data_IF_342829689397
#
_entry.id   IF_342829689397
#
_cell.length_a   1.000
_cell.length_b   1.000
_cell.length_c   1.000
_cell.angle_alpha   90.00
_cell.angle_beta   90.00
_cell.angle_gamma   90.00
#
_symmetry.space_group_name_H-M   'P 1'
#
loop_
_entity.id
_entity.type
_entity.pdbx_description
1 polymer ?
#
# COMPACT_ATOMS: atom_id res chain seq x y z
N UNK A 1 -21.55 -52.92 40.60
CA UNK A 1 -20.61 -51.95 40.32
C UNK A 1 -20.52 -52.07 38.37
N UNK A 2 -21.69 -51.43 37.77
CA UNK A 2 -21.11 -51.45 36.38
C UNK A 2 -20.32 -50.28 36.02
N UNK A 3 -19.13 -50.63 35.72
CA UNK A 3 -18.19 -48.83 35.02
C UNK A 3 -19.48 -48.40 34.07
N UNK A 4 -20.21 -47.17 34.48
CA UNK A 4 -20.57 -46.20 33.47
C UNK A 4 -19.31 -45.49 32.67
N UNK A 5 -19.01 -46.33 31.43
CA UNK A 5 -17.60 -45.88 30.43
C UNK A 5 -18.54 -44.57 29.59
N UNK A 6 -17.81 -43.94 29.49
CA UNK A 6 -17.99 -42.69 28.53
C UNK A 6 -18.28 -43.17 27.15
N UNK A 7 -19.64 -43.11 27.41
CA UNK A 7 -20.23 -43.58 25.71
C UNK A 7 -20.78 -42.05 25.19
N UNK A 8 -19.29 -42.25 24.00
CA UNK A 8 -19.56 -40.72 23.11
C UNK A 8 -20.37 -41.14 21.67
N UNK A 9 -21.60 -41.09 21.37
CA UNK A 9 -22.04 -41.47 20.28
C UNK A 9 -21.47 -40.43 19.24
N UNK A 10 -22.00 -41.17 17.29
CA UNK A 10 -21.32 -40.76 16.73
C UNK A 10 -22.16 -39.51 16.01
N UNK A 11 -23.14 -39.36 16.83
CA UNK A 11 -23.99 -38.08 16.31
C UNK A 11 -23.27 -36.76 16.85
N UNK A 12 -22.84 -36.65 18.35
CA UNK A 12 -22.09 -35.90 18.69
C UNK A 12 -20.31 -35.66 18.46
N UNK A 13 -20.06 -36.78 18.04
CA UNK A 13 -18.32 -36.87 17.39
C UNK A 13 -18.85 -35.44 15.95
N UNK A 14 -19.75 -36.10 14.85
CA UNK A 14 -19.83 -35.12 14.03
C UNK A 14 -20.24 -34.05 13.98
N UNK A 15 -21.17 -33.56 15.17
CA UNK A 15 -21.52 -32.58 15.62
C UNK A 15 -20.03 -31.44 15.87
N UNK A 16 -18.95 -32.34 16.92
CA UNK A 16 -17.81 -31.99 17.40
C UNK A 16 -16.78 -31.26 16.07
N UNK A 17 -17.20 -32.12 15.47
CA UNK A 17 -15.84 -32.11 13.98
C UNK A 17 -16.49 -30.52 13.01
N UNK A 18 -17.89 -30.71 13.24
CA UNK A 18 -18.65 -29.52 12.53
C UNK A 18 -18.27 -28.80 12.92
N UNK A 19 -18.67 -28.56 14.88
CA UNK A 19 -18.11 -26.78 15.56
C UNK A 19 -16.66 -26.62 15.19
N UNK A 20 -15.59 -27.42 15.07
CA UNK A 20 -14.31 -27.42 14.92
C UNK A 20 -14.38 -26.72 13.76
N UNK A 21 -14.77 -27.24 12.89
CA UNK A 21 -14.47 -26.53 11.51
C UNK A 21 -14.59 -24.91 10.98
N UNK A 22 -16.07 -25.30 11.91
CA UNK A 22 -16.76 -23.93 12.30
C UNK A 22 -15.35 -22.96 12.57
N UNK A 23 -15.44 -23.47 13.80
CA UNK A 23 -14.39 -22.33 14.69
C UNK A 23 -13.30 -22.14 14.04
N UNK A 24 -12.58 -23.22 13.19
CA UNK A 24 -10.73 -22.75 12.46
C UNK A 24 -10.84 -21.68 11.13
N UNK A 25 -12.72 -21.97 10.45
CA UNK A 25 -12.86 -21.21 10.06
C UNK A 25 -13.12 -19.31 10.16
N UNK A 26 -14.14 -19.28 11.46
CA UNK A 26 -14.16 -17.84 11.78
C UNK A 26 -13.46 -17.04 12.47
N UNK A 27 -11.90 -18.17 13.04
CA UNK A 27 -10.61 -17.37 13.30
C UNK A 27 -9.53 -17.19 12.55
N UNK A 28 -9.57 -17.90 11.72
CA UNK A 28 -8.68 -17.42 10.47
C UNK A 28 -9.43 -16.07 9.25
N UNK A 29 -10.97 -16.31 9.09
CA UNK A 29 -11.23 -14.86 8.50
C UNK A 29 -11.30 -13.90 9.46
N UNK A 30 -11.28 -13.95 10.72
CA UNK A 30 -11.14 -12.81 11.56
C UNK A 30 -9.97 -12.00 11.76
N UNK A 31 -8.48 -13.49 11.53
CA UNK A 31 -7.53 -13.18 11.42
C UNK A 31 -7.10 -11.79 10.02
N UNK A 32 -7.59 -12.72 8.52
CA UNK A 32 -7.51 -11.93 7.49
C UNK A 32 -8.29 -10.69 7.67
N UNK A 33 -9.08 -10.18 8.16
CA UNK A 33 -9.87 -9.34 8.00
C UNK A 33 -9.25 -8.59 8.88
N UNK A 34 -8.30 -9.13 10.23
CA UNK A 34 -7.40 -7.88 11.13
C UNK A 34 -5.95 -7.54 10.37
N UNK A 35 -5.56 -8.40 9.87
CA UNK A 35 -4.48 -7.74 8.69
C UNK A 35 -4.69 -7.13 8.02
N UNK A 36 -6.10 -7.31 6.99
CA UNK A 36 -6.29 -6.24 5.76
C UNK A 36 -6.63 -4.92 6.48
N UNK A 37 -7.68 -4.70 7.66
CA UNK A 37 -7.43 -3.61 8.45
C UNK A 37 -6.20 -2.96 8.93
N UNK A 38 -5.62 -3.73 9.37
CA UNK A 38 -4.51 -3.09 9.83
C UNK A 38 -3.31 -2.47 8.68
N UNK A 39 -2.84 -3.50 7.47
CA UNK A 39 -2.43 -3.02 6.19
C UNK A 39 -2.94 -1.55 5.49
N UNK A 40 -4.52 -1.52 5.74
CA UNK A 40 -5.44 -0.37 5.21
C UNK A 40 -4.83 0.92 6.23
N UNK A 41 -4.50 0.22 7.37
CA UNK A 41 -4.13 1.95 8.39
C UNK A 41 -2.67 2.22 7.83
N UNK A 42 -1.76 1.68 7.48
CA UNK A 42 -0.11 1.59 6.93
C UNK A 42 -0.28 2.58 5.48
N UNK A 43 -1.34 1.55 4.94
CA UNK A 43 -1.72 2.38 3.51
C UNK A 43 -1.79 3.91 3.85
N UNK A 44 -3.01 4.21 4.39
CA UNK A 44 -3.45 5.18 5.24
C UNK A 44 -2.72 6.32 5.44
N UNK A 45 -1.83 5.63 6.64
CA UNK A 45 -0.67 6.49 7.07
C UNK A 45 0.21 6.85 5.60
N UNK A 46 0.54 6.30 5.04
CA UNK A 46 1.97 6.26 3.78
C UNK A 46 1.10 6.87 2.84
N UNK A 47 -0.14 7.45 2.56
CA UNK A 47 -0.86 8.18 1.83
C UNK A 47 -0.87 9.96 2.41
N UNK A 48 -0.35 9.63 4.05
CA UNK A 48 -0.78 11.07 4.73
C UNK A 48 0.84 11.28 4.18
N UNK A 49 1.85 10.91 4.67
CA UNK A 49 3.08 11.06 4.54
C UNK A 49 3.41 11.83 2.95
N UNK A 50 2.94 11.13 1.85
CA UNK A 50 3.14 11.35 0.60
C UNK A 50 2.19 12.76 0.33
N UNK A 51 1.43 13.45 1.16
CA UNK A 51 0.99 14.49 0.84
C UNK A 51 2.01 15.40 1.99
N UNK A 52 2.31 15.22 3.08
CA UNK A 52 3.63 16.23 3.35
C UNK A 52 4.26 16.16 3.11
N UNK A 53 5.65 15.37 2.53
CA UNK A 53 6.35 15.36 1.34
C UNK A 53 6.38 15.97 0.73
N UNK A 54 4.78 16.95 -0.18
CA UNK A 54 4.45 17.22 -1.44
C UNK A 54 4.41 16.57 -2.44
N UNK A 55 4.62 15.08 -2.84
CA UNK A 55 4.39 14.12 -3.45
C UNK A 55 3.47 13.95 -4.95
N UNK A 56 2.73 14.62 -4.48
CA UNK A 56 1.38 14.76 -4.47
C UNK A 56 0.87 15.42 -6.76
N UNK A 57 1.99 15.19 -7.18
CA UNK A 57 1.62 15.80 -8.38
C UNK A 57 0.61 15.44 -9.17
N UNK A 58 0.25 14.20 -9.52
CA UNK A 58 -1.07 13.27 -10.18
C UNK A 58 -2.12 12.89 -9.18
N UNK A 59 -1.61 12.65 -8.25
CA UNK A 59 -2.47 11.32 -7.14
C UNK A 59 -2.61 10.55 -7.76
N UNK A 60 -1.40 9.75 -8.89
CA UNK A 60 -1.20 8.28 -9.23
C UNK A 60 -0.89 7.80 -8.07
N UNK A 61 0.45 7.83 -7.45
CA UNK A 61 0.67 7.18 -6.34
C UNK A 61 -0.17 7.01 -4.98
N UNK A 62 -0.43 8.21 -4.47
CA UNK A 62 -1.24 8.24 -3.46
C UNK A 62 -2.41 6.88 -3.69
N UNK A 63 -3.36 7.26 -5.01
CA UNK A 63 -4.05 6.40 -5.53
C UNK A 63 -3.87 4.93 -5.70
N UNK A 64 -2.68 4.78 -5.58
CA UNK A 64 -2.26 3.18 -5.81
C UNK A 64 -2.03 2.37 -4.54
N UNK A 65 -2.36 3.04 -3.53
CA UNK A 65 -2.36 2.36 -2.35
C UNK A 65 -3.53 1.62 -1.70
N UNK A 66 -2.84 0.38 -1.94
CA UNK A 66 -3.99 -0.67 -1.50
C UNK A 66 -3.56 -2.13 -0.81
N UNK A 67 -4.50 -2.43 0.00
CA UNK A 67 -4.13 -3.76 0.89
C UNK A 67 -5.28 -4.81 -0.10
N UNK A 68 -4.43 -6.17 -0.21
CA UNK A 68 -4.76 -7.46 -0.96
C UNK A 68 -4.44 -8.45 -0.23
N UNK A 69 -6.20 -9.35 -0.01
CA UNK A 69 -5.69 -10.85 0.61
C UNK A 69 -5.02 -11.51 -0.46
N UNK A 70 -4.12 -12.43 -0.27
CA UNK A 70 -3.85 -13.71 -1.47
C UNK A 70 -4.33 -14.56 -1.32
N UNK A 71 -4.39 -16.01 -1.79
CA UNK A 71 -4.60 -16.86 -2.16
C UNK A 71 -4.39 -17.84 -1.29
N UNK A 72 -2.86 -17.54 -0.40
CA UNK A 72 -1.98 -18.31 0.57
C UNK A 72 -2.79 -18.02 1.77
N UNK A 73 -3.69 -16.99 1.93
CA UNK A 73 -3.54 -16.11 2.97
C UNK A 73 -2.91 -15.07 4.26
N UNK A 74 -1.90 -14.58 2.86
CA UNK A 74 -1.08 -13.59 3.05
C UNK A 74 -1.53 -12.20 2.84
N UNK A 75 -1.62 -11.47 3.57
CA UNK A 75 -2.35 -9.83 3.25
C UNK A 75 -0.80 -8.94 3.09
N UNK A 76 -1.34 -8.24 1.51
CA UNK A 76 -0.49 -7.47 1.14
C UNK A 76 -1.00 -6.07 0.73
N UNK A 77 0.21 -5.00 1.74
CA UNK A 77 -0.19 -3.66 1.75
C UNK A 77 0.78 -2.82 1.24
N UNK A 78 0.39 -1.88 0.09
CA UNK A 78 1.52 -1.57 -0.36
C UNK A 78 0.76 -0.53 -1.53
N UNK A 79 1.67 0.18 -2.42
CA UNK A 79 1.61 0.72 -3.53
C UNK A 79 1.80 0.57 -4.75
N UNK A 80 1.32 0.54 -5.80
CA UNK A 80 1.37 -0.21 -6.97
C UNK A 80 1.20 0.35 -8.49
N UNK A 81 1.47 1.91 -8.00
CA UNK A 81 2.23 2.51 -9.09
C UNK A 81 4.02 2.23 -9.63
N UNK A 82 3.82 1.71 -10.80
CA UNK A 82 5.43 1.55 -11.26
C UNK A 82 6.10 2.27 -10.99
N UNK A 83 6.44 3.35 -10.45
CA UNK A 83 7.51 4.32 -9.66
C UNK A 83 7.39 4.42 -8.58
N UNK A 84 6.79 3.70 -7.47
CA UNK A 84 6.89 3.67 -6.02
C UNK A 84 7.95 3.34 -6.00
N UNK A 85 8.70 2.41 -6.06
CA UNK A 85 9.92 1.85 -5.80
C UNK A 85 10.69 3.02 -5.78
N UNK A 86 10.69 3.59 -7.10
CA UNK A 86 11.63 4.92 -6.93
C UNK A 86 11.46 5.61 -6.60
N UNK A 87 10.10 6.52 -5.95
CA UNK A 87 10.41 7.34 -4.94
C UNK A 87 10.54 7.04 -3.58
N UNK A 88 9.90 6.03 -3.47
CA UNK A 88 10.38 5.31 -1.49
C UNK A 88 12.01 5.27 -1.54
N UNK A 89 12.95 4.04 -2.36
CA UNK A 89 14.55 4.44 -2.29
C UNK A 89 15.10 5.00 -3.23
N UNK A 90 14.74 6.35 -3.40
CA UNK A 90 15.64 6.54 -5.20
C UNK A 90 15.81 5.90 -6.06
N UNK A 91 16.66 6.30 -6.87
CA UNK A 91 17.54 6.02 -7.81
C UNK A 91 18.73 6.10 -8.26
N UNK A 92 19.53 5.17 -8.44
CA UNK A 92 20.79 5.22 -8.94
C UNK A 92 20.98 6.17 -10.15
N UNK A 93 21.96 6.46 -10.15
CA UNK A 93 22.70 7.27 -12.01
C UNK A 93 22.35 5.61 -13.05
N UNK A 94 22.17 6.37 -13.73
CA UNK A 94 22.50 5.25 -15.34
C UNK A 94 21.80 5.16 -16.33
N UNK A 95 21.18 4.37 -16.25
CA UNK A 95 20.28 4.42 -17.48
C UNK A 95 18.69 5.25 -17.42
N UNK A 96 18.25 5.94 -18.66
CA UNK A 96 17.08 7.36 -18.47
C UNK A 96 16.17 6.66 -18.46
N UNK A 97 15.69 7.18 -17.96
CA UNK A 97 13.71 7.37 -17.44
C UNK A 97 13.10 7.53 -18.91
N UNK A 98 12.00 6.85 -19.10
CA UNK A 98 11.38 6.88 -20.56
C UNK A 98 10.95 8.51 -20.63
N UNK A 99 11.10 9.53 -21.29
CA UNK A 99 10.84 10.69 -21.72
C UNK A 99 9.46 11.07 -21.56
N UNK A 100 8.34 10.04 -21.98
CA UNK A 100 6.73 10.52 -21.87
C UNK A 100 6.04 10.11 -20.54
N UNK A 101 7.01 9.53 -20.11
CA UNK A 101 6.36 9.69 -18.54
C UNK A 101 6.87 11.05 -17.68
N UNK A 102 8.30 11.68 -17.91
CA UNK A 102 8.40 12.60 -17.49
C UNK A 102 7.99 14.11 -18.20
N UNK A 103 7.63 13.72 -19.21
CA UNK A 103 6.63 14.68 -20.08
C UNK A 103 4.78 14.84 -19.52
N UNK A 104 4.62 13.84 -19.06
CA UNK A 104 2.98 13.67 -18.96
C UNK A 104 3.04 13.99 -17.22
N UNK A 105 4.51 14.19 -16.39
CA UNK A 105 4.52 14.97 -15.18
C UNK A 105 4.48 16.34 -15.37
N UNK A 106 5.73 16.67 -16.47
CA UNK A 106 5.81 17.97 -16.32
C UNK A 106 4.41 18.63 -16.13
N UNK A 107 3.70 17.91 -17.37
CA UNK A 107 2.81 18.95 -17.98
C UNK A 107 1.40 18.97 -17.36
N UNK A 108 1.52 17.62 -16.18
CA UNK A 108 0.07 17.75 -15.12
C UNK A 108 0.53 19.24 -13.95
N UNK A 109 1.97 19.24 -13.52
CA UNK A 109 2.33 20.21 -12.92
C UNK A 109 2.47 20.94 -13.08
N UNK A 110 3.15 21.41 -14.53
CA UNK A 110 2.87 23.04 -15.10
C UNK A 110 1.33 23.44 -15.01
N UNK A 111 0.32 22.30 -15.07
CA UNK A 111 -1.27 22.76 -14.81
C UNK A 111 -1.45 23.68 -13.94
N UNK A 112 -1.00 22.66 -12.86
CA UNK A 112 -1.19 22.78 -10.82
C UNK A 112 -0.39 24.27 -10.73
N UNK A 113 0.88 24.86 -11.19
CA UNK A 113 1.49 26.10 -10.65
C UNK A 113 1.51 26.62 -11.96
N UNK A 114 0.88 26.93 -12.59
CA UNK A 114 -0.07 27.86 -13.54
C UNK A 114 0.52 29.00 -14.27
N UNK A 115 2.25 29.47 -14.20
CA UNK A 115 2.71 30.50 -14.71
C UNK A 115 4.08 29.97 -15.05
N UNK A 116 5.10 28.95 -14.47
CA UNK A 116 5.91 28.95 -15.29
C UNK A 116 6.28 28.71 -16.77
N UNK A 117 5.51 27.65 -17.07
CA UNK A 117 5.68 27.23 -18.31
C UNK A 117 5.07 28.10 -19.58
N UNK A 118 3.81 28.91 -19.21
CA UNK A 118 3.12 29.94 -19.83
C UNK A 118 3.71 30.60 -19.92
N UNK A 119 4.71 31.65 -18.82
CA UNK A 119 5.49 32.74 -18.98
C UNK A 119 6.74 32.29 -19.56
N UNK A 120 7.26 30.94 -19.44
CA UNK A 120 8.48 30.35 -20.47
C UNK A 120 7.75 30.60 -21.83
N UNK A 121 7.02 30.34 -21.99
CA UNK A 121 6.26 30.29 -23.36
C UNK A 121 6.51 31.71 -24.32
N UNK A 122 5.63 32.76 -23.59
CA UNK A 122 5.76 34.02 -23.61
C UNK A 122 6.75 34.52 -24.10
N UNK A 123 7.78 34.66 -23.31
CA UNK A 123 9.11 34.78 -23.49
C UNK A 123 9.90 34.61 -24.63
N UNK A 124 10.30 33.08 -24.76
CA UNK A 124 10.83 32.44 -25.31
C UNK A 124 10.35 31.79 -27.11
N UNK A 125 9.22 32.15 -27.38
CA UNK A 125 8.75 32.32 -28.25
C UNK A 125 8.56 30.81 -28.81
N UNK A 126 8.55 29.99 -27.87
CA UNK A 126 8.18 28.38 -28.25
C UNK A 126 7.03 28.12 -27.74
N UNK A 127 6.32 27.05 -28.14
CA UNK A 127 5.30 26.82 -27.29
C UNK A 127 5.30 26.01 -26.16
N UNK A 128 4.00 25.82 -25.67
CA UNK A 128 3.99 25.41 -23.84
C UNK A 128 4.30 23.82 -24.19
N UNK A 129 3.99 23.26 -24.70
CA UNK A 129 4.50 21.81 -25.26
C UNK A 129 5.59 21.42 -25.93
N UNK A 130 7.01 22.32 -26.68
CA UNK A 130 7.79 22.59 -26.98
C UNK A 130 9.10 22.59 -25.75
N UNK A 131 8.05 23.51 -24.60
CA UNK A 131 9.16 23.84 -23.46
C UNK A 131 8.99 22.58 -22.44
N UNK A 132 8.04 21.87 -22.42
CA UNK A 132 7.39 20.51 -21.59
C UNK A 132 8.51 19.52 -22.23
N UNK A 133 8.69 19.39 -23.54
CA UNK A 133 9.36 18.24 -23.97
C UNK A 133 10.70 18.66 -23.54
N UNK A 134 11.11 19.86 -23.46
CA UNK A 134 12.60 20.27 -23.37
C UNK A 134 12.92 20.07 -21.60
N UNK A 135 12.00 20.38 -21.02
CA UNK A 135 12.19 20.54 -19.33
C UNK A 135 12.29 18.47 -19.41
N UNK A 136 11.20 17.62 -19.99
CA UNK A 136 10.83 16.64 -19.94
C UNK A 136 12.67 15.83 -20.09
N UNK A 137 13.06 16.15 -21.05
CA UNK A 137 14.55 15.70 -21.90
C UNK A 137 15.41 15.75 -20.66
N UNK A 138 15.83 17.10 -20.72
CA UNK A 138 16.61 17.61 -19.27
C UNK A 138 16.66 16.95 -18.02
N UNK A 139 15.19 16.92 -17.30
CA UNK A 139 14.94 16.05 -16.61
C UNK A 139 15.46 14.72 -16.51
N UNK A 140 14.79 14.27 -17.52
CA UNK A 140 15.31 13.12 -17.67
C UNK A 140 16.74 12.65 -17.79
N UNK A 141 17.53 13.28 -18.41
CA UNK A 141 19.01 13.43 -18.70
C UNK A 141 19.51 13.39 -17.19
N UNK A 142 19.05 14.47 -16.29
CA UNK A 142 19.40 14.79 -14.82
C UNK A 142 19.01 13.53 -14.26
N UNK A 143 18.48 12.97 -14.20
CA UNK A 143 17.86 11.51 -13.64
C UNK A 143 19.13 10.51 -13.55
N UNK A 144 18.97 10.08 -15.42
CA UNK A 144 20.02 9.52 -15.50
C UNK A 144 21.40 9.78 -15.12
N UNK A 145 22.01 10.36 -15.03
CA UNK A 145 23.38 11.22 -14.13
C UNK A 145 23.36 11.31 -13.11
N UNK A 146 22.31 11.68 -12.23
CA UNK A 146 22.64 12.34 -10.81
C UNK A 146 21.64 10.69 -10.05
N UNK A 147 20.66 10.31 -10.67
CA UNK A 147 19.72 9.36 -9.79
C UNK A 147 19.16 10.88 -9.20
N UNK A 148 17.68 10.17 -8.30
CA UNK A 148 17.27 10.59 -7.27
C UNK A 148 17.00 9.79 -6.30
N UNK A 149 16.82 11.53 -5.19
CA UNK A 149 17.38 11.05 -3.71
C UNK A 149 15.92 10.24 -2.80
N UNK A 150 16.01 9.27 -2.38
CA UNK A 150 15.01 8.84 -1.65
C UNK A 150 13.94 9.83 -1.35
N UNK A 151 12.66 9.70 -0.89
CA UNK A 151 11.64 9.95 0.05
C UNK A 151 10.84 9.03 0.05
N UNK A 152 11.26 8.51 0.97
CA UNK A 152 10.72 7.40 1.97
C UNK A 152 9.29 7.31 2.63
N UNK A 153 7.86 7.35 2.17
CA UNK A 153 6.53 7.24 2.86
C UNK A 153 6.00 6.15 2.94
N UNK A 154 6.11 5.17 2.63
CA UNK A 154 6.13 3.35 2.76
C UNK A 154 6.77 3.15 4.44
N UNK A 155 7.87 3.12 4.46
CA UNK A 155 8.86 2.33 5.56
C UNK A 155 8.68 3.39 6.98
N UNK A 156 8.01 4.59 6.94
CA UNK A 156 7.89 5.36 7.90
C UNK A 156 6.52 4.85 8.50
N UNK A 157 5.49 4.25 7.63
CA UNK A 157 4.22 4.62 7.87
C UNK A 157 4.76 3.01 8.61
N UNK A 158 5.26 1.58 7.39
CA UNK A 158 5.19 0.59 8.62
C UNK A 158 5.50 0.52 9.96
N UNK A 159 6.76 1.15 9.80
CA UNK A 159 7.91 1.12 11.44
C UNK A 159 6.97 1.84 12.40
N UNK A 160 6.10 2.34 12.17
CA UNK A 160 5.42 3.26 13.16
C UNK A 160 4.51 2.06 13.58
N UNK A 161 3.77 1.32 13.25
CA UNK A 161 2.71 -0.12 12.98
C UNK A 161 3.27 -1.15 13.64
N UNK A 162 4.32 -1.13 13.11
CA UNK A 162 4.62 -2.79 13.13
C UNK A 162 5.02 -3.40 14.52
N UNK A 163 5.06 -2.76 15.58
CA UNK A 163 5.13 -2.77 17.01
C UNK A 163 3.84 -3.11 17.68
N UNK A 164 2.88 -3.00 16.87
CA UNK A 164 1.35 -2.72 17.56
C UNK A 164 0.73 -3.73 16.74
N UNK A 165 1.10 -4.59 15.30
CA UNK A 165 0.50 -6.00 15.01
C UNK A 165 0.52 -7.06 15.94
N UNK A 166 1.55 -7.45 16.77
CA UNK A 166 0.70 -8.75 17.60
C UNK A 166 -0.36 -8.01 18.38
N UNK A 167 -0.30 -7.20 19.15
CA UNK A 167 -1.54 -6.69 19.79
C UNK A 167 -2.55 -6.81 19.58
N UNK A 168 -2.71 -6.28 18.00
CA UNK A 168 -4.07 -5.87 17.10
C UNK A 168 -4.23 -7.28 16.46
N UNK A 169 -3.43 -8.48 16.32
CA UNK A 169 -3.94 -9.55 16.23
C UNK A 169 -4.07 -10.39 17.07
N UNK A 170 -4.13 -10.63 18.41
CA UNK A 170 -4.18 -10.88 19.55
C UNK A 170 -6.04 -10.99 19.54
N UNK A 171 -6.13 -9.27 19.92
CA UNK A 171 -7.33 -9.12 19.97
C UNK A 171 -8.22 -9.38 19.22
N UNK A 172 -7.80 -9.61 17.45
CA UNK A 172 -8.84 -9.95 16.61
C UNK A 172 -9.30 -11.35 16.77
N UNK A 173 -8.58 -12.20 17.23
CA UNK A 173 -8.22 -13.54 17.83
C UNK A 173 -8.98 -14.15 18.91
N UNK A 174 -9.23 -12.92 19.86
CA UNK A 174 -9.81 -13.14 21.05
C UNK A 174 -11.37 -13.15 20.60
N UNK A 175 -11.42 -11.69 19.98
CA UNK A 175 -12.84 -11.36 19.29
C UNK A 175 -13.35 -12.91 18.89
N UNK A 176 -13.02 -13.30 18.18
CA UNK A 176 -13.34 -14.48 17.26
C UNK A 176 -13.70 -15.85 18.58
N UNK A 177 -12.71 -15.80 19.59
CA UNK A 177 -12.95 -17.03 20.40
C UNK A 177 -14.18 -16.83 21.49
N UNK A 178 -14.56 -15.71 21.81
CA UNK A 178 -15.23 -14.58 22.22
C UNK A 178 -16.69 -15.50 21.82
N UNK A 179 -17.08 -15.50 20.92
CA UNK A 179 -18.30 -15.68 20.42
C UNK A 179 -18.48 -17.69 20.72
N UNK A 180 -17.46 -18.55 21.02
CA UNK A 180 -17.76 -19.63 21.29
C UNK A 180 -17.54 -20.07 22.33
N UNK A 181 -17.11 -19.09 23.32
CA UNK A 181 -17.28 -19.31 24.77
C UNK A 181 -18.65 -18.59 25.54
N UNK A 182 -19.87 -18.49 24.75
CA UNK A 182 -20.86 -18.12 25.31
C UNK A 182 -21.98 -18.63 24.57
N UNK A 183 -21.34 -19.83 23.81
CA UNK A 183 -22.16 -21.29 23.58
C UNK A 183 -22.04 -22.38 24.43
#
# INVERSE_FOLDING_TARGET
MTADGLHIDEASLRNLRVNIKAFQADVLRSSLDGLKAFGMRIVAQAQANLKAGGHLASGLLRNSGRTVVQPDNTVDAGFYARYAEFVEYGRKSGKMPPVDVIYQWVRRKGRTRNSALKAAAVFSGKSEDQLAHSASWAIAKSIAEKGTKPHPFLKPAYDQYRAQIGQFMQNQVDLAVSKYRKK
#
